data_IF_658024696414
#
_entry.id   IF_658024696414
#
_cell.length_a   1.000
_cell.length_b   1.000
_cell.length_c   1.000
_cell.angle_alpha   90.00
_cell.angle_beta   90.00
_cell.angle_gamma   90.00
#
_symmetry.space_group_name_H-M   'P 1'
#
loop_
_entity.id
_entity.type
_entity.pdbx_description
1 polymer ?
#
# COMPACT_ATOMS: atom_id res chain seq x y z
N UNK A 1 -17.29 -25.76 -51.16
CA UNK A 1 -17.48 -25.69 -49.59
C UNK A 1 -16.70 -25.00 -49.15
N UNK A 2 -17.84 -24.51 -48.07
CA UNK A 2 -17.40 -23.77 -47.08
C UNK A 2 -16.44 -21.91 -46.88
N UNK A 3 -17.39 -21.22 -48.08
CA UNK A 3 -16.76 -19.71 -47.12
C UNK A 3 -17.07 -19.46 -45.33
N UNK A 4 -15.97 -19.14 -44.85
CA UNK A 4 -16.16 -19.12 -43.53
C UNK A 4 -16.15 -17.40 -42.76
N UNK A 5 -17.37 -17.32 -42.50
CA UNK A 5 -17.51 -15.24 -42.26
C UNK A 5 -17.27 -15.79 -41.00
N UNK A 6 -16.46 -14.78 -40.45
CA UNK A 6 -16.16 -14.48 -38.75
C UNK A 6 -17.17 -13.35 -38.81
N UNK A 7 -17.57 -13.17 -37.98
CA UNK A 7 -18.84 -12.21 -37.47
C UNK A 7 -18.12 -11.75 -36.19
N UNK A 8 -17.51 -10.77 -36.14
CA UNK A 8 -17.01 -10.20 -34.68
C UNK A 8 -17.84 -9.34 -34.10
N UNK A 9 -18.22 -9.77 -33.05
CA UNK A 9 -18.47 -9.54 -31.66
C UNK A 9 -17.98 -8.10 -31.61
N UNK A 10 -18.35 -7.19 -31.36
CA UNK A 10 -17.99 -6.54 -31.03
C UNK A 10 -18.59 -5.59 -29.63
N UNK A 11 -17.55 -6.10 -27.90
CA UNK A 11 -18.10 -5.62 -27.15
C UNK A 11 -18.01 -3.70 -26.88
N UNK A 12 -19.10 -3.60 -27.23
CA UNK A 12 -19.61 -1.88 -27.06
C UNK A 12 -19.41 -1.63 -25.56
N UNK A 13 -18.66 -1.66 -24.59
CA UNK A 13 -18.32 -0.90 -22.91
C UNK A 13 -19.25 0.15 -23.00
N UNK A 14 -20.08 -0.13 -22.54
CA UNK A 14 -21.16 0.92 -22.75
C UNK A 14 -20.88 2.31 -21.48
N UNK A 15 -20.12 3.40 -22.25
CA UNK A 15 -20.28 4.35 -21.14
C UNK A 15 -21.72 5.20 -20.29
N UNK A 16 -21.96 4.59 -19.82
CA UNK A 16 -23.19 5.32 -18.78
C UNK A 16 -22.97 6.58 -19.00
N UNK A 17 -23.75 7.57 -19.80
CA UNK A 17 -24.53 8.63 -20.34
C UNK A 17 -25.22 8.99 -19.30
N UNK A 18 -24.65 9.41 -18.29
CA UNK A 18 -25.72 9.96 -17.02
C UNK A 18 -26.42 11.40 -17.08
N UNK A 19 -27.20 11.96 -17.18
CA UNK A 19 -27.41 13.39 -17.90
C UNK A 19 -27.13 14.09 -17.06
N UNK A 20 -27.02 14.00 -15.40
CA UNK A 20 -26.66 14.80 -14.20
C UNK A 20 -25.29 13.84 -13.50
N UNK A 21 -24.88 14.02 -12.77
CA UNK A 21 -24.18 13.88 -11.28
C UNK A 21 -24.62 15.76 -10.41
N UNK A 22 -25.45 14.99 -9.42
CA UNK A 22 -25.45 15.98 -8.16
C UNK A 22 -25.01 15.61 -6.77
N UNK A 23 -24.25 16.16 -6.14
CA UNK A 23 -23.72 15.85 -4.90
C UNK A 23 -24.17 17.12 -4.08
N UNK A 24 -25.26 17.00 -3.10
CA UNK A 24 -25.95 18.08 -2.41
C UNK A 24 -24.67 17.96 -1.24
N UNK A 25 -24.94 19.43 -0.51
CA UNK A 25 -23.71 20.21 0.34
C UNK A 25 -23.50 18.78 1.83
N UNK A 26 -22.28 18.68 1.76
CA UNK A 26 -21.38 17.68 2.48
C UNK A 26 -21.56 16.02 2.37
N UNK A 27 -22.44 16.35 1.32
CA UNK A 27 -22.50 14.53 0.63
C UNK A 27 -21.11 13.89 0.24
N UNK A 28 -21.31 12.79 0.23
CA UNK A 28 -20.29 12.02 -0.83
C UNK A 28 -21.07 11.04 -1.17
N UNK A 29 -20.53 11.07 -2.67
CA UNK A 29 -20.84 10.08 -3.58
C UNK A 29 -19.41 8.98 -4.34
N UNK A 30 -19.71 7.61 -3.66
CA UNK A 30 -18.86 6.90 -4.46
C UNK A 30 -19.03 6.71 -6.10
N UNK A 31 -17.92 6.43 -6.34
CA UNK A 31 -17.69 6.49 -8.06
C UNK A 31 -16.87 4.87 -7.95
N UNK A 32 -17.63 4.07 -8.71
CA UNK A 32 -16.75 2.33 -9.12
C UNK A 32 -16.23 2.83 -10.27
N UNK A 33 -17.26 3.63 -11.44
CA UNK A 33 -16.59 3.37 -13.04
C UNK A 33 -15.32 4.27 -13.05
N UNK A 34 -14.98 4.01 -14.17
CA UNK A 34 -13.41 4.51 -14.46
C UNK A 34 -13.68 5.65 -15.50
N UNK A 35 -15.10 5.95 -15.69
CA UNK A 35 -14.98 7.02 -16.83
C UNK A 35 -16.87 7.66 -16.41
N UNK A 36 -16.91 9.03 -16.36
CA UNK A 36 -18.65 9.37 -16.24
C UNK A 36 -17.96 10.94 -17.31
N UNK A 37 -19.48 11.00 -17.92
CA UNK A 37 -19.52 11.53 -19.06
C UNK A 37 -20.95 11.81 -19.09
N UNK A 38 -20.74 13.37 -18.22
CA UNK A 38 -22.39 14.24 -17.68
C UNK A 38 -22.41 15.73 -18.88
N UNK A 39 -24.05 15.81 -18.88
CA UNK A 39 -24.06 17.14 -19.27
C UNK A 39 -24.05 18.16 -18.43
N UNK A 40 -24.20 17.71 -17.16
CA UNK A 40 -24.54 18.39 -15.84
C UNK A 40 -23.85 17.96 -14.59
N UNK A 41 -22.45 18.32 -13.87
CA UNK A 41 -21.85 18.56 -12.74
C UNK A 41 -22.32 19.41 -11.87
N UNK A 42 -23.03 19.28 -10.72
CA UNK A 42 -23.60 19.75 -9.62
C UNK A 42 -23.10 19.70 -8.18
N UNK A 43 -21.83 20.00 -7.72
CA UNK A 43 -21.31 19.50 -6.72
C UNK A 43 -21.09 20.61 -5.82
N UNK A 44 -21.92 20.70 -4.92
CA UNK A 44 -22.19 21.90 -3.91
C UNK A 44 -21.44 21.67 -2.87
N UNK A 45 -21.47 22.59 -1.55
CA UNK A 45 -19.97 22.83 -0.36
C UNK A 45 -19.92 21.85 0.17
N UNK A 46 -18.56 21.57 -0.08
CA UNK A 46 -18.38 20.15 0.84
C UNK A 46 -18.59 19.18 0.38
N UNK A 47 -19.35 19.06 -0.63
CA UNK A 47 -19.85 17.64 -1.62
C UNK A 47 -18.26 16.55 -2.23
N UNK A 48 -18.16 15.62 -1.79
CA UNK A 48 -17.22 14.48 -2.25
C UNK A 48 -17.42 13.79 -2.96
N UNK A 49 -16.86 13.61 -3.95
CA UNK A 49 -16.52 12.56 -5.08
C UNK A 49 -15.69 11.56 -4.47
N UNK A 50 -15.54 9.95 -4.43
CA UNK A 50 -14.91 9.16 -3.60
C UNK A 50 -15.14 8.24 -4.95
N UNK A 51 -13.98 7.95 -5.14
CA UNK A 51 -13.35 6.84 -5.94
C UNK A 51 -12.99 5.17 -5.39
N UNK A 52 -13.53 4.51 -6.26
CA UNK A 52 -13.29 3.25 -5.32
C UNK A 52 -11.97 2.77 -5.62
N UNK A 53 -11.69 2.10 -4.48
CA UNK A 53 -9.85 1.56 -4.60
C UNK A 53 -9.81 0.84 -5.34
N UNK A 54 -8.74 1.11 -6.10
CA UNK A 54 -7.82 -0.13 -6.98
C UNK A 54 -8.09 0.46 -8.67
N UNK A 55 -9.20 1.13 -9.05
CA UNK A 55 -9.07 2.36 -9.97
C UNK A 55 -7.61 2.62 -10.59
N UNK A 56 -7.20 2.13 -11.85
CA UNK A 56 -5.87 2.89 -12.45
C UNK A 56 -5.86 4.48 -13.00
N UNK A 57 -6.79 4.36 -13.63
CA UNK A 57 -7.25 5.77 -14.32
C UNK A 57 -8.55 6.20 -14.34
N UNK A 58 -8.83 7.29 -13.41
CA UNK A 58 -10.42 7.95 -13.66
C UNK A 58 -10.41 8.94 -14.62
N UNK A 59 -11.39 9.13 -15.54
CA UNK A 59 -11.93 9.73 -16.45
C UNK A 59 -13.21 10.60 -16.32
N UNK A 60 -13.35 12.02 -15.91
CA UNK A 60 -14.08 12.66 -15.41
C UNK A 60 -14.61 13.87 -16.66
N UNK A 61 -15.38 14.21 -17.31
CA UNK A 61 -15.90 14.87 -18.49
C UNK A 61 -16.95 15.13 -18.40
N UNK A 62 -17.32 16.74 -17.93
CA UNK A 62 -18.86 17.64 -17.50
C UNK A 62 -18.78 18.56 -18.46
N UNK A 63 -19.50 18.51 -19.57
CA UNK A 63 -20.11 19.83 -20.48
C UNK A 63 -20.53 21.40 -19.44
N UNK A 64 -20.89 21.11 -18.53
CA UNK A 64 -21.72 22.11 -17.58
C UNK A 64 -21.23 21.66 -16.06
N UNK A 65 -20.31 22.30 -15.64
CA UNK A 65 -19.97 22.43 -13.95
C UNK A 65 -20.10 23.09 -13.07
N UNK A 66 -20.78 22.85 -11.85
CA UNK A 66 -20.79 24.03 -10.97
C UNK A 66 -20.16 23.39 -9.58
N UNK A 67 -18.96 24.13 -9.11
CA UNK A 67 -18.32 23.61 -8.07
C UNK A 67 -18.45 24.58 -6.91
N UNK A 68 -18.74 24.21 -6.17
CA UNK A 68 -19.25 24.63 -4.63
C UNK A 68 -17.47 24.98 -4.30
N UNK A 69 -17.16 25.46 -2.56
CA UNK A 69 -16.42 25.27 -1.87
C UNK A 69 -16.24 24.27 -1.05
N UNK A 70 -14.84 24.06 -1.07
CA UNK A 70 -14.26 22.63 -0.18
C UNK A 70 -14.78 21.22 -0.90
N UNK A 71 -15.09 21.41 -1.92
CA UNK A 71 -15.16 20.17 -2.75
C UNK A 71 -13.84 18.93 -2.75
N UNK A 72 -14.24 18.00 -2.74
CA UNK A 72 -13.17 16.79 -2.63
C UNK A 72 -12.94 16.01 -3.77
N UNK A 73 -12.28 15.76 -4.46
CA UNK A 73 -12.42 14.27 -5.59
C UNK A 73 -11.29 13.35 -4.75
N UNK A 74 -11.51 12.20 -3.99
CA UNK A 74 -10.91 11.48 -3.26
C UNK A 74 -10.31 9.85 -4.09
N UNK A 75 -8.98 10.26 -4.27
CA UNK A 75 -8.61 8.88 -5.54
C UNK A 75 -7.09 8.49 -4.64
N UNK A 76 -7.33 8.60 -3.36
CA UNK A 76 -5.50 7.82 -2.45
C UNK A 76 -6.03 6.26 -3.41
N UNK A 77 -4.36 6.11 -3.05
CA UNK A 77 -4.26 4.60 -2.55
C UNK A 77 -4.45 4.08 -1.25
N UNK A 78 -4.66 2.61 -1.25
CA UNK A 78 -4.81 2.07 -0.28
C UNK A 78 -3.85 1.99 0.65
N UNK A 79 -3.31 2.39 1.92
CA UNK A 79 -2.20 1.81 2.85
C UNK A 79 -2.61 -0.19 3.02
N UNK A 80 -1.38 -0.21 2.83
CA UNK A 80 -1.28 -2.16 3.00
C UNK A 80 -1.56 -2.84 4.28
N UNK A 81 -1.49 -3.71 5.04
CA UNK A 81 -1.55 -4.74 5.39
C UNK A 81 -0.08 -5.25 6.57
N UNK A 82 0.53 -4.71 7.57
CA UNK A 82 1.44 -5.50 8.04
C UNK A 82 2.21 -6.70 7.90
N UNK A 83 3.17 -7.38 7.63
CA UNK A 83 3.86 -8.12 7.77
C UNK A 83 3.56 -9.53 8.81
N UNK A 84 3.04 -10.56 9.21
CA UNK A 84 2.64 -11.44 10.21
C UNK A 84 4.46 -11.57 10.75
N UNK A 85 4.30 -11.90 12.02
CA UNK A 85 5.28 -12.33 12.77
C UNK A 85 5.61 -14.35 12.77
N UNK A 86 6.90 -14.01 12.10
CA UNK A 86 7.28 -15.84 12.31
C UNK A 86 7.02 -16.52 13.91
N UNK A 87 6.79 -17.61 14.18
CA UNK A 87 6.59 -18.58 14.91
C UNK A 87 8.11 -18.58 15.35
N UNK A 88 8.48 -18.95 16.94
CA UNK A 88 9.77 -19.45 17.71
C UNK A 88 9.63 -21.12 17.16
N UNK A 89 10.91 -20.99 17.27
CA UNK A 89 11.50 -22.70 17.33
C UNK A 89 11.25 -23.39 18.53
N UNK A 90 11.04 -24.42 18.47
CA UNK A 90 10.77 -25.39 19.86
C UNK A 90 12.02 -25.56 20.60
N UNK A 91 12.15 -25.60 21.30
CA UNK A 91 13.26 -26.02 22.50
C UNK A 91 13.60 -27.24 22.42
N UNK A 92 15.19 -27.60 22.06
CA UNK A 92 15.51 -28.98 21.76
C UNK A 92 15.16 -29.70 23.37
N UNK A 93 14.85 -31.14 23.25
CA UNK A 93 14.87 -32.03 24.25
C UNK A 93 16.09 -32.70 24.53
N UNK A 94 16.85 -33.40 25.68
CA UNK A 94 18.03 -33.49 26.14
C UNK A 94 19.09 -33.17 24.80
N UNK A 95 19.85 -34.27 24.06
CA UNK A 95 20.83 -33.86 23.16
C UNK A 95 20.51 -33.16 21.90
N UNK A 96 18.68 -32.55 22.06
CA UNK A 96 18.38 -32.44 20.56
C UNK A 96 18.84 -31.23 20.71
N UNK A 97 19.14 -30.64 19.00
CA UNK A 97 18.93 -29.14 19.20
C UNK A 97 17.94 -28.16 19.20
N UNK A 98 17.59 -26.98 20.16
CA UNK A 98 16.50 -26.45 19.09
C UNK A 98 16.42 -26.12 17.87
N UNK A 99 14.98 -26.33 17.85
CA UNK A 99 14.89 -25.53 16.15
C UNK A 99 14.55 -24.23 15.85
N UNK A 100 15.15 -23.63 14.41
CA UNK A 100 15.32 -22.54 13.94
C UNK A 100 13.43 -21.60 14.13
N UNK A 101 13.57 -20.55 14.15
CA UNK A 101 12.72 -19.63 14.29
C UNK A 101 12.29 -19.70 12.87
N UNK A 102 10.97 -19.68 12.42
CA UNK A 102 10.17 -18.91 11.60
C UNK A 102 10.36 -17.89 10.74
N UNK A 103 10.59 -17.12 9.70
CA UNK A 103 11.24 -15.84 9.34
C UNK A 103 9.75 -15.01 8.98
N UNK A 104 9.39 -13.57 9.49
CA UNK A 104 8.42 -12.92 9.41
C UNK A 104 8.13 -12.45 8.08
N UNK A 105 6.58 -12.09 7.53
CA UNK A 105 6.18 -12.14 6.52
C UNK A 105 6.57 -10.80 5.72
N UNK A 106 6.92 -10.48 4.55
CA UNK A 106 6.98 -9.06 4.23
C UNK A 106 5.69 -7.93 4.51
N UNK A 107 6.24 -6.96 4.52
CA UNK A 107 5.40 -5.95 4.73
C UNK A 107 4.37 -5.93 3.04
N UNK A 108 3.33 -5.66 3.22
CA UNK A 108 2.03 -5.38 1.97
C UNK A 108 2.59 -3.80 1.64
N UNK A 109 2.68 -3.73 0.23
CA UNK A 109 2.86 -2.66 -0.75
C UNK A 109 1.60 -1.89 -0.73
N UNK A 110 1.76 -0.48 -0.32
CA UNK A 110 0.89 0.44 -0.86
C UNK A 110 0.18 0.52 -2.22
N UNK A 111 -0.67 1.21 -2.34
CA UNK A 111 -1.44 0.80 -4.19
C UNK A 111 -0.90 2.28 -4.49
N UNK A 112 -1.13 2.32 -5.23
CA UNK A 112 -1.17 3.63 -6.37
C UNK A 112 -2.50 4.23 -6.06
N UNK A 113 -1.62 5.20 -5.81
CA UNK A 113 -3.39 6.60 -6.04
C UNK A 113 -3.36 7.04 -7.79
N UNK A 114 -4.97 6.87 -8.03
CA UNK A 114 -5.32 7.18 -9.15
C UNK A 114 -4.94 8.43 -9.66
N UNK A 115 -4.72 7.64 -11.05
CA UNK A 115 -4.33 8.97 -12.06
C UNK A 115 -6.02 9.75 -12.85
N UNK A 116 -5.95 10.94 -12.71
CA UNK A 116 -6.73 11.91 -12.81
C UNK A 116 -6.86 12.43 -14.49
N UNK A 117 -8.17 12.15 -15.09
CA UNK A 117 -8.11 13.14 -16.31
C UNK A 117 -9.78 14.04 -16.44
N UNK A 118 -9.45 14.97 -16.20
CA UNK A 118 -10.65 15.79 -16.07
C UNK A 118 -11.00 17.01 -16.52
N UNK A 119 -11.89 16.89 -17.51
CA UNK A 119 -12.59 18.27 -18.60
C UNK A 119 -13.78 18.73 -17.75
N UNK A 120 -13.88 20.16 -17.57
CA UNK A 120 -14.88 20.85 -16.94
C UNK A 120 -14.95 22.10 -18.07
N UNK A 121 -16.74 22.03 -18.37
CA UNK A 121 -17.19 23.73 -18.75
C UNK A 121 -17.64 23.68 -17.44
N UNK A 122 -16.98 25.55 -16.84
CA UNK A 122 -17.22 25.82 -15.65
C UNK A 122 -18.25 26.57 -15.91
N UNK A 123 -19.20 26.07 -15.32
CA UNK A 123 -20.52 27.97 -15.05
C UNK A 123 -19.89 28.04 -13.54
N UNK A 124 -19.70 27.78 -12.82
CA UNK A 124 -19.06 28.19 -11.59
C UNK A 124 -17.84 27.30 -10.52
N UNK A 125 -17.19 28.22 -9.58
CA UNK A 125 -15.79 27.44 -9.39
C UNK A 125 -15.89 28.69 -8.04
N UNK A 126 -15.87 27.72 -6.72
CA UNK A 126 -15.42 27.76 -5.46
C UNK A 126 -13.83 27.16 -5.12
N UNK A 127 -13.77 25.81 -4.20
CA UNK A 127 -12.55 25.48 -4.38
C UNK A 127 -12.65 23.68 -4.47
N UNK A 128 -11.51 23.33 -5.14
CA UNK A 128 -11.45 22.15 -5.04
C UNK A 128 -10.14 21.45 -4.89
N UNK A 129 -10.58 20.14 -3.88
CA UNK A 129 -8.77 19.25 -3.81
C UNK A 129 -9.32 18.60 -4.82
N UNK A 130 -7.71 17.83 -5.16
CA UNK A 130 -7.95 16.65 -5.65
C UNK A 130 -6.56 15.67 -4.97
N UNK A 131 -6.81 14.77 -4.73
CA UNK A 131 -6.16 14.05 -3.73
C UNK A 131 -5.71 12.19 -3.95
N UNK A 132 -4.70 12.13 -4.90
CA UNK A 132 -4.02 11.37 -5.70
C UNK A 132 -2.91 10.26 -5.06
N UNK A 133 -2.74 10.77 -3.44
CA UNK A 133 -1.62 10.56 -2.92
C UNK A 133 -1.76 8.57 -3.30
N UNK A 134 -0.23 8.37 -3.15
CA UNK A 134 -0.17 6.91 -3.13
C UNK A 134 -0.26 6.52 -1.55
N UNK A 135 -0.88 5.06 -1.44
CA UNK A 135 -0.88 3.97 -0.13
C UNK A 135 0.50 3.75 0.72
N UNK A 136 0.55 4.30 1.69
CA UNK A 136 1.95 3.80 2.50
C UNK A 136 2.16 2.20 2.12
N UNK A 137 3.26 1.79 2.18
CA UNK A 137 3.32 0.21 3.04
C UNK A 137 3.84 0.03 4.01
N UNK A 138 3.70 -1.02 4.80
CA UNK A 138 3.35 -1.54 5.76
C UNK A 138 4.67 -2.24 6.61
N UNK A 139 5.05 -2.31 7.92
CA UNK A 139 6.04 -3.14 8.70
C UNK A 139 6.20 -4.37 7.54
N UNK A 140 7.42 -4.79 7.74
CA UNK A 140 7.58 -6.63 7.77
C UNK A 140 7.46 -6.92 9.15
N UNK A 141 6.65 -8.44 9.29
CA UNK A 141 6.84 -9.14 10.37
C UNK A 141 8.59 -9.27 11.11
N UNK A 142 8.38 -9.46 12.41
CA UNK A 142 9.77 -9.48 12.84
C UNK A 142 9.77 -11.64 12.82
N UNK A 143 10.91 -12.03 12.53
CA UNK A 143 11.51 -13.03 12.90
C UNK A 143 11.22 -13.97 14.01
N UNK A 144 11.12 -15.23 13.78
CA UNK A 144 10.51 -15.71 15.36
C UNK A 144 11.96 -16.18 15.76
N UNK A 145 12.24 -16.03 16.91
CA UNK A 145 13.34 -16.17 18.10
C UNK A 145 14.04 -18.46 17.87
N UNK A 146 15.05 -18.34 18.17
CA UNK A 146 15.19 -19.92 17.76
C UNK A 146 15.01 -20.67 19.06
N UNK A 147 14.35 -21.85 19.07
CA UNK A 147 14.59 -22.45 20.62
C UNK A 147 16.02 -22.91 20.71
N UNK A 148 16.07 -22.85 22.56
CA UNK A 148 17.17 -23.08 23.12
C UNK A 148 17.43 -24.76 22.52
N UNK A 149 18.85 -24.84 22.88
CA UNK A 149 19.57 -26.32 22.74
C UNK A 149 19.33 -27.27 23.83
N UNK A 150 18.82 -28.06 23.79
CA UNK A 150 18.42 -29.21 25.14
C UNK A 150 20.09 -29.34 25.78
N UNK A 151 19.53 -29.83 26.88
CA UNK A 151 21.04 -30.24 28.06
C UNK A 151 20.48 -31.46 28.69
N UNK A 152 20.85 -32.27 28.60
CA UNK A 152 21.05 -33.37 28.59
C UNK A 152 22.60 -33.87 29.65
N UNK A 153 22.61 -35.12 30.47
CA UNK A 153 23.66 -35.60 31.47
C UNK A 153 24.27 -37.24 30.98
N UNK A 154 24.07 -37.24 29.87
CA UNK A 154 24.63 -38.42 28.52
C UNK A 154 25.31 -38.05 27.51
N UNK A 155 25.30 -36.80 26.99
CA UNK A 155 25.34 -36.39 25.85
C UNK A 155 25.73 -35.18 25.72
N UNK A 156 26.22 -34.79 24.35
CA UNK A 156 26.95 -32.93 24.53
C UNK A 156 25.39 -32.85 24.45
N UNK A 157 25.54 -31.03 24.49
CA UNK A 157 24.40 -30.23 24.75
C UNK A 157 23.83 -29.80 22.70
N UNK A 158 22.75 -29.75 23.11
CA UNK A 158 22.02 -29.89 21.33
C UNK A 158 22.88 -27.88 20.85
N UNK A 159 22.31 -27.80 19.98
CA UNK A 159 22.85 -26.48 19.29
C UNK A 159 21.52 -26.11 19.74
N UNK A 160 21.58 -24.23 20.15
CA UNK A 160 20.43 -23.49 19.76
C UNK A 160 20.13 -23.14 18.03
N UNK A 161 18.72 -23.45 17.73
CA UNK A 161 18.43 -23.10 16.75
C UNK A 161 18.59 -21.89 15.96
N UNK A 162 18.81 -21.54 15.13
CA UNK A 162 19.06 -19.83 14.28
C UNK A 162 17.63 -19.51 14.68
N UNK A 163 17.68 -18.36 14.82
CA UNK A 163 16.51 -16.85 14.75
C UNK A 163 16.33 -16.61 13.37
N UNK A 164 14.84 -16.11 12.95
CA UNK A 164 14.15 -16.66 11.99
C UNK A 164 14.39 -15.28 11.28
N UNK A 165 14.71 -14.85 10.09
CA UNK A 165 14.82 -13.65 9.34
C UNK A 165 13.71 -12.78 9.46
N UNK A 166 13.61 -11.32 9.74
CA UNK A 166 12.67 -10.63 9.64
C UNK A 166 12.01 -10.30 8.05
N UNK A 167 10.75 -9.76 8.08
CA UNK A 167 10.29 -9.74 6.80
C UNK A 167 10.50 -8.27 6.24
N UNK A 168 10.83 -7.83 4.97
CA UNK A 168 11.03 -6.93 4.21
C UNK A 168 10.21 -5.66 4.72
N UNK A 169 10.07 -4.50 4.68
CA UNK A 169 9.31 -3.44 5.03
C UNK A 169 8.28 -3.50 2.96
N UNK A 170 7.06 -3.00 3.38
CA UNK A 170 6.37 -2.72 2.44
C UNK A 170 6.65 -1.31 1.38
N UNK A 171 6.95 -1.62 0.17
CA UNK A 171 7.10 -0.04 -0.61
C UNK A 171 5.76 1.02 -0.63
N UNK A 172 6.24 1.95 -0.34
CA UNK A 172 4.61 2.84 -0.54
C UNK A 172 4.38 3.01 -1.87
N UNK A 173 2.66 3.13 -2.47
CA UNK A 173 2.68 3.41 -3.75
C UNK A 173 2.64 4.65 -4.24
N UNK A 174 2.93 4.55 -5.59
CA UNK A 174 2.97 5.54 -6.56
C UNK A 174 1.54 6.89 -5.93
N UNK A 175 2.34 8.42 -6.43
CA UNK A 175 1.25 9.27 -6.09
C UNK A 175 0.46 9.29 -8.08
N UNK A 176 -0.88 9.13 -8.12
CA UNK A 176 -1.52 9.44 -9.20
C UNK A 176 -0.95 10.74 -9.89
N UNK A 177 -1.36 10.86 -11.33
CA UNK A 177 -0.78 12.24 -12.61
C UNK A 177 -2.51 12.69 -12.53
N UNK A 178 -2.32 13.73 -12.44
CA UNK A 178 -3.59 14.72 -12.99
C UNK A 178 -3.29 15.37 -13.96
N UNK A 179 -4.45 15.17 -14.99
CA UNK A 179 -4.73 16.48 -15.86
C UNK A 179 -6.01 17.41 -15.68
N UNK A 180 -5.90 18.49 -15.12
CA UNK A 180 -7.28 19.03 -15.32
C UNK A 180 -7.29 20.39 -16.43
N UNK A 181 -8.23 20.17 -16.97
CA UNK A 181 -8.61 21.16 -18.06
C UNK A 181 -9.99 21.40 -18.12
N UNK A 182 -10.39 23.04 -18.11
CA UNK A 182 -11.49 23.14 -18.62
C UNK A 182 -11.86 24.48 -19.11
N UNK A 183 -12.80 24.91 -19.63
CA UNK A 183 -13.11 26.19 -20.55
C UNK A 183 -13.78 26.98 -19.19
N UNK A 184 -13.89 28.10 -19.49
CA UNK A 184 -14.87 29.34 -18.37
C UNK A 184 -16.19 29.28 -19.61
N UNK A 185 -17.75 29.22 -18.94
CA UNK A 185 -18.24 29.36 -19.59
C UNK A 185 -19.30 30.90 -18.56
N UNK A 186 -18.44 31.19 -17.86
CA UNK A 186 -18.67 32.30 -17.45
C UNK A 186 -17.80 33.90 -17.66
N UNK A 187 -18.09 35.06 -17.06
CA UNK A 187 -17.27 36.00 -17.71
C UNK A 187 -16.48 35.98 -16.70
N UNK A 188 -15.91 35.60 -15.56
CA UNK A 188 -15.05 35.68 -14.85
C UNK A 188 -13.92 35.18 -14.79
N UNK A 189 -13.88 34.63 -16.01
CA UNK A 189 -12.22 34.07 -16.66
C UNK A 189 -11.38 33.28 -16.56
N UNK A 190 -10.93 32.69 -14.97
CA UNK A 190 -10.06 31.85 -15.05
C UNK A 190 -10.25 31.06 -13.39
N UNK A 191 -9.87 29.86 -13.33
CA UNK A 191 -9.62 29.18 -11.84
C UNK A 191 -8.19 29.86 -11.42
N UNK A 192 -8.41 30.28 -10.00
CA UNK A 192 -7.07 30.22 -9.54
C UNK A 192 -6.16 28.81 -9.09
N UNK A 193 -5.18 28.79 -8.97
CA UNK A 193 -4.49 27.57 -8.98
C UNK A 193 -3.61 28.21 -7.30
N UNK A 194 -3.85 27.57 -6.23
CA UNK A 194 -2.94 27.64 -4.98
C UNK A 194 -2.90 26.54 -4.40
N UNK A 195 -1.28 26.67 -3.97
CA UNK A 195 -1.15 26.08 -2.92
C UNK A 195 -1.70 25.98 -1.37
N UNK A 196 -2.43 27.30 -0.96
CA UNK A 196 -3.05 27.44 -0.23
C UNK A 196 -4.22 28.33 0.06
N UNK A 197 -5.62 28.58 0.39
CA UNK A 197 -6.89 28.88 0.45
C UNK A 197 -7.86 28.54 -0.96
N UNK A 198 -8.36 29.39 -1.34
CA UNK A 198 -9.71 29.14 -2.49
C UNK A 198 -8.76 28.86 -3.29
N UNK A 199 -9.64 27.87 -4.40
CA UNK A 199 -8.50 27.55 -5.85
C UNK A 199 -8.54 26.01 -5.77
N UNK A 200 -8.00 25.34 -7.15
CA UNK A 200 -7.47 23.82 -7.25
C UNK A 200 -6.04 24.03 -6.32
N UNK A 201 -6.97 22.93 -5.12
CA UNK A 201 -5.16 22.43 -4.57
C UNK A 201 -5.38 20.25 -5.57
N UNK A 202 -4.11 20.40 -5.55
CA UNK A 202 -3.50 19.03 -5.86
C UNK A 202 -2.88 18.25 -4.91
N UNK A 203 -2.87 17.12 -4.69
CA UNK A 203 -1.97 16.11 -3.77
C UNK A 203 -1.86 14.77 -4.52
N UNK A 204 -0.51 15.02 -4.74
CA UNK A 204 0.32 13.50 -5.66
C UNK A 204 1.44 13.09 -5.14
N UNK A 205 1.69 13.44 -3.82
CA UNK A 205 2.74 12.78 -3.11
C UNK A 205 2.32 10.97 -3.36
N UNK A 206 3.32 10.70 -3.49
CA UNK A 206 3.79 9.47 -2.93
C UNK A 206 3.76 8.88 -1.81
N UNK A 207 3.28 7.19 -1.50
CA UNK A 207 3.05 6.76 0.10
C UNK A 207 5.18 6.84 0.53
N UNK A 208 4.49 6.49 2.06
CA UNK A 208 6.04 6.34 2.77
C UNK A 208 5.74 4.86 2.51
N UNK A 209 7.55 4.67 2.51
CA UNK A 209 7.65 3.55 2.53
C UNK A 209 7.63 2.61 4.13
N UNK A 210 8.02 1.42 4.32
CA UNK A 210 7.60 1.01 5.91
C UNK A 210 9.00 0.35 6.34
N UNK A 211 9.31 0.12 7.52
CA UNK A 211 10.60 0.01 8.24
C UNK A 211 10.22 -1.91 8.06
N UNK A 212 11.59 -2.73 7.77
CA UNK A 212 11.40 -4.34 7.65
C UNK A 212 11.36 -4.75 9.07
N UNK A 213 10.87 -6.03 9.23
CA UNK A 213 10.86 -6.48 10.80
C UNK A 213 11.91 -6.80 10.97
N UNK A 214 12.50 -7.17 12.71
CA UNK A 214 13.42 -7.34 13.50
C UNK A 214 13.94 -8.37 12.95
N UNK A 215 14.85 -8.91 13.02
CA UNK A 215 15.23 -10.51 12.99
C UNK A 215 15.31 -11.20 14.44
N UNK A 216 14.94 -12.61 14.12
CA UNK A 216 14.85 -13.14 15.61
C UNK A 216 15.96 -13.21 15.90
N UNK A 217 16.06 -13.43 17.53
CA UNK A 217 17.27 -14.24 18.34
C UNK A 217 17.65 -15.40 17.88
N UNK A 218 18.74 -15.43 17.90
CA UNK A 218 19.52 -17.21 17.82
C UNK A 218 18.93 -17.90 19.32
N UNK A 219 18.73 -19.17 19.15
CA UNK A 219 18.76 -19.44 20.78
C UNK A 219 20.23 -19.99 21.50
N UNK A 220 19.71 -20.27 22.54
CA UNK A 220 21.02 -20.44 23.43
C UNK A 220 21.20 -21.82 23.79
N UNK A 221 22.54 -22.13 23.65
CA UNK A 221 23.38 -23.60 23.43
C UNK A 221 22.96 -24.20 24.62
N UNK A 222 22.50 -25.28 24.48
CA UNK A 222 22.78 -26.52 25.43
C UNK A 222 23.57 -26.82 26.87
N UNK A 223 24.14 -27.00 27.55
CA UNK A 223 24.89 -26.86 28.69
C UNK A 223 26.06 -28.18 28.29
N UNK A 224 27.16 -27.87 28.89
CA UNK A 224 27.94 -29.08 28.18
C UNK A 224 28.10 -29.90 30.03
N UNK A 225 28.76 -31.23 29.69
CA UNK A 225 28.50 -31.74 31.47
C UNK A 225 29.70 -32.70 31.68
N UNK A 226 29.98 -32.54 32.64
CA UNK A 226 31.31 -32.96 33.50
C UNK A 226 31.40 -34.07 34.22
N UNK A 227 31.29 -35.40 33.83
CA UNK A 227 30.88 -36.41 34.72
C UNK A 227 31.99 -37.53 35.20
N UNK A 228 31.42 -38.33 36.32
CA UNK A 228 32.76 -39.07 36.69
C UNK A 228 32.01 -40.76 37.16
N UNK A 229 32.84 -41.27 36.33
CA UNK A 229 32.04 -42.80 36.09
C UNK A 229 32.48 -43.77 37.47
N UNK A 230 31.90 -44.94 37.85
CA UNK A 230 32.19 -45.62 39.18
C UNK A 230 33.06 -46.29 38.80
N UNK A 231 33.81 -46.61 37.59
CA UNK A 231 35.39 -46.68 37.68
C UNK A 231 36.27 -45.50 37.64
N UNK A 232 35.78 -44.60 37.92
CA UNK A 232 36.93 -43.30 38.24
C UNK A 232 37.47 -42.39 37.32
N UNK A 233 36.98 -43.17 36.26
CA UNK A 233 37.21 -42.23 35.06
C UNK A 233 36.30 -41.11 34.44
N UNK A 234 36.86 -39.77 34.20
CA UNK A 234 36.37 -38.51 34.21
C UNK A 234 35.91 -38.46 32.36
N UNK A 235 34.32 -38.17 32.39
CA UNK A 235 34.24 -37.75 30.94
C UNK A 235 33.43 -36.66 31.19
N UNK A 236 33.67 -35.70 29.88
CA UNK A 236 33.77 -34.49 29.88
C UNK A 236 32.77 -34.14 28.57
N UNK A 237 31.99 -33.81 28.40
CA UNK A 237 30.71 -33.24 27.35
C UNK A 237 30.84 -32.17 26.77
N UNK A 238 30.85 -31.52 25.77
CA UNK A 238 30.78 -30.29 25.34
C UNK A 238 29.55 -29.67 25.46
N UNK A 239 29.40 -28.59 24.94
CA UNK A 239 27.79 -28.04 24.92
C UNK A 239 27.74 -28.02 23.55
N UNK A 240 26.61 -27.32 23.69
CA UNK A 240 25.98 -27.18 21.98
C UNK A 240 26.75 -25.73 21.56
N UNK A 241 26.48 -25.14 20.49
CA UNK A 241 26.82 -23.72 19.89
C UNK A 241 25.48 -23.34 20.23
N UNK A 242 25.76 -21.88 20.21
CA UNK A 242 24.43 -21.01 20.24
C UNK A 242 24.05 -20.77 18.94
N UNK A 243 22.92 -20.30 18.84
CA UNK A 243 22.06 -20.05 17.51
C UNK A 243 22.90 -18.88 17.01
N UNK A 244 22.53 -18.28 15.66
CA UNK A 244 22.51 -17.01 14.94
C UNK A 244 21.77 -16.36 14.99
N UNK A 245 21.88 -15.47 15.03
CA UNK A 245 20.40 -14.27 15.43
C UNK A 245 19.70 -14.25 13.87
N UNK A 246 18.76 -14.43 13.60
CA UNK A 246 18.31 -13.66 12.01
C UNK A 246 18.44 -12.38 11.82
N UNK A 247 18.59 -11.91 10.61
CA UNK A 247 18.88 -10.57 9.68
C UNK A 247 17.28 -9.71 9.94
N UNK A 248 18.02 -8.56 10.25
CA UNK A 248 16.60 -7.68 10.13
C UNK A 248 16.20 -7.95 8.28
N UNK A 249 14.95 -7.20 7.97
CA UNK A 249 14.24 -6.80 7.18
C UNK A 249 14.76 -5.57 6.15
N UNK A 250 14.87 -5.69 5.03
CA UNK A 250 14.97 -4.16 4.17
C UNK A 250 13.99 -3.41 4.39
N UNK A 251 14.59 -1.68 4.63
CA UNK A 251 13.27 -0.96 4.87
C UNK A 251 12.77 -0.67 3.23
N UNK A 252 11.39 -0.76 3.19
CA UNK A 252 10.63 -0.62 1.55
C UNK A 252 11.42 1.05 1.29
N UNK A 253 11.14 0.83 -0.07
CA UNK A 253 10.85 2.32 -0.54
C UNK A 253 9.81 3.51 -0.42
N UNK A 254 10.13 4.96 -0.55
CA UNK A 254 9.05 5.66 -1.35
C UNK A 254 8.59 5.76 -2.10
N UNK A 255 7.15 5.96 -2.24
CA UNK A 255 6.34 6.14 -3.86
C UNK A 255 6.91 7.35 -4.63
N UNK A 256 7.00 7.06 -5.78
CA UNK A 256 6.72 8.22 -6.20
C UNK A 256 6.26 9.53 -6.42
N UNK A 257 6.65 10.33 -6.57
CA UNK A 257 5.47 11.96 -6.34
C UNK A 257 5.08 11.71 -7.63
N UNK A 258 3.33 11.93 -8.28
CA UNK A 258 2.75 11.97 -9.29
C UNK A 258 3.16 13.46 -10.02
N UNK A 259 2.39 13.97 -11.45
CA UNK A 259 2.78 14.86 -11.95
C UNK A 259 1.15 15.39 -11.85
N UNK A 260 1.17 16.61 -12.23
CA UNK A 260 -0.22 17.93 -12.45
C UNK A 260 0.06 18.49 -13.84
N UNK A 261 -0.95 18.87 -14.39
CA UNK A 261 -1.16 19.76 -15.30
C UNK A 261 -2.54 20.56 -15.08
N UNK A 262 -3.07 21.74 -15.11
CA UNK A 262 -3.83 22.44 -14.67
C UNK A 262 -3.90 23.41 -16.37
N UNK A 263 -4.86 23.11 -17.12
CA UNK A 263 -4.89 23.99 -18.57
C UNK A 263 -6.04 24.63 -18.95
N UNK A 264 -6.53 26.17 -19.06
CA UNK A 264 -7.49 26.15 -19.79
C UNK A 264 -7.54 25.60 -20.79
N UNK A 265 -8.60 25.93 -21.29
CA UNK A 265 -9.19 25.11 -23.10
C UNK A 265 -10.01 26.22 -23.76
N UNK A 266 -9.67 26.48 -25.13
CA UNK A 266 -11.13 27.11 -26.03
C UNK A 266 -12.07 26.05 -25.85
N UNK A 267 -13.50 26.64 -25.81
CA UNK A 267 -14.84 25.88 -25.37
C UNK A 267 -14.57 25.02 -26.87
N UNK A 268 -15.07 23.89 -26.57
CA UNK A 268 -14.87 22.70 -27.93
C UNK A 268 -16.18 23.62 -29.24
#
# INVERSE_FOLDING_TARGET
>A
MRTLLMLGSSLLAGAVQAAELHVAAGQERLIDEPRLQLERLVLEDGATLRLAPGLPRFELRAEQAWIGRDVRLLARGSDASAGRAGAAGSAGKSCANGEAGQPGEAGGAGAAGTDLQITLGLRSFGSLLLDTRGGAGSAGGSGGDGGDGGAADRCAGGAGGTGGRGGEGGAGGRGGTVALRYWSLSEAGYIPVSNHGPGVQILTAGGLGAAGGRGGKGGIAGAGEFSTRGNGIKVYRNGGAPGEAGLTGAPGSSGETGRFLVQPQARP
#
